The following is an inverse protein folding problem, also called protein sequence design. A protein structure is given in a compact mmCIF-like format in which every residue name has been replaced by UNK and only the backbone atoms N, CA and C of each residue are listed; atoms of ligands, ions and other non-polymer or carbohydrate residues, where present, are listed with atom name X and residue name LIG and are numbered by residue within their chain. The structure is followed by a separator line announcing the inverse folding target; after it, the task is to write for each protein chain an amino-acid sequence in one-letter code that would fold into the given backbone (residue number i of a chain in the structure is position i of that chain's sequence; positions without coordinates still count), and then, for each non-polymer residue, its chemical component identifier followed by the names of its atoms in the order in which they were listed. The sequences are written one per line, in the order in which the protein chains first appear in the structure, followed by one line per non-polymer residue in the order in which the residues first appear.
data_IF_976334501889
#
_entry.id   IF_976334501889
#
_cell.length_a   1.000
_cell.length_b   1.000
_cell.length_c   1.000
_cell.angle_alpha   90.00
_cell.angle_beta   90.00
_cell.angle_gamma   90.00
#
_symmetry.space_group_name_H-M   'P 1'
#
loop_
_entity.id
_entity.type
_entity.pdbx_description
1 polymer ?
#
# COMPACT_ATOMS: atom_id res chain seq x y z
N UNK A 1 -17.10 -23.62 -21.88
CA UNK A 1 -18.14 -22.66 -20.82
C UNK A 1 -18.73 -22.30 -22.72
N UNK A 2 -17.74 -21.44 -23.47
CA UNK A 2 -18.29 -20.30 -24.33
C UNK A 2 -18.57 -20.93 -25.61
N UNK A 3 -17.87 -22.26 -25.92
CA UNK A 3 -18.54 -23.05 -27.17
C UNK A 3 -19.60 -24.42 -26.65
N UNK A 4 -19.30 -25.14 -25.51
CA UNK A 4 -20.03 -26.09 -25.30
C UNK A 4 -21.26 -25.79 -23.87
N UNK A 5 -20.89 -24.40 -23.99
CA UNK A 5 -22.38 -23.73 -22.84
C UNK A 5 -22.01 -24.50 -21.29
N UNK A 6 -21.35 -24.90 -20.72
CA UNK A 6 -20.96 -25.45 -19.48
C UNK A 6 -20.75 -24.64 -18.44
N UNK A 7 -21.58 -24.91 -17.15
CA UNK A 7 -21.48 -24.18 -16.24
C UNK A 7 -20.54 -24.22 -15.58
N UNK A 8 -20.04 -23.22 -14.55
CA UNK A 8 -18.60 -23.46 -14.10
C UNK A 8 -18.81 -24.64 -12.97
N UNK A 9 -19.39 -25.30 -12.44
CA UNK A 9 -19.61 -26.18 -11.74
C UNK A 9 -18.70 -27.49 -12.93
N UNK A 10 -19.46 -27.17 -13.78
CA UNK A 10 -19.36 -28.88 -14.60
C UNK A 10 -17.78 -28.77 -15.20
N UNK A 11 -17.67 -27.46 -15.69
CA UNK A 11 -16.18 -27.06 -15.89
C UNK A 11 -14.99 -27.49 -14.86
N UNK A 12 -15.48 -27.30 -13.51
CA UNK A 12 -15.07 -27.69 -12.35
C UNK A 12 -14.63 -28.94 -12.39
N UNK A 13 -15.99 -30.05 -12.62
CA UNK A 13 -15.49 -31.21 -12.47
C UNK A 13 -14.83 -31.80 -13.45
N UNK A 14 -14.81 -30.78 -14.75
CA UNK A 14 -14.25 -31.78 -15.84
C UNK A 14 -12.88 -31.21 -15.74
N UNK A 15 -12.12 -30.17 -15.46
CA UNK A 15 -10.70 -30.47 -15.20
C UNK A 15 -10.25 -30.92 -13.74
N UNK A 16 -11.31 -31.51 -12.32
CA UNK A 16 -10.88 -32.22 -11.86
C UNK A 16 -10.21 -31.27 -10.62
N UNK A 17 -11.06 -30.11 -10.52
CA UNK A 17 -10.88 -28.88 -10.04
C UNK A 17 -11.74 -28.87 -8.47
N UNK A 18 -11.29 -28.98 -7.64
CA UNK A 18 -11.27 -28.82 -5.74
C UNK A 18 -12.57 -27.73 -5.67
N UNK A 19 -11.88 -26.96 -5.76
CA UNK A 19 -12.81 -25.61 -5.44
C UNK A 19 -13.89 -25.26 -6.46
N UNK A 20 -14.93 -25.33 -6.72
CA UNK A 20 -16.00 -25.52 -7.75
C UNK A 20 -16.17 -23.47 -8.10
N UNK A 21 -15.64 -22.73 -6.99
CA UNK A 21 -15.70 -21.40 -7.10
C UNK A 21 -14.53 -21.23 -8.02
N UNK A 22 -13.68 -21.38 -7.95
CA UNK A 22 -12.30 -21.35 -8.92
C UNK A 22 -11.80 -20.60 -10.09
N UNK A 23 -13.06 -21.76 -10.61
CA UNK A 23 -13.31 -20.89 -12.79
C UNK A 23 -13.73 -19.52 -12.47
N UNK A 24 -14.81 -19.51 -12.04
CA UNK A 24 -15.44 -18.14 -11.10
C UNK A 24 -14.35 -17.05 -11.23
N UNK A 25 -13.56 -16.87 -10.46
CA UNK A 25 -12.87 -15.76 -9.29
C UNK A 25 -11.95 -16.04 -10.62
N UNK A 26 -11.42 -17.00 -11.25
CA UNK A 26 -9.89 -17.07 -12.46
C UNK A 26 -10.66 -16.34 -13.52
N UNK A 27 -11.77 -15.80 -13.95
CA UNK A 27 -12.56 -15.29 -14.88
C UNK A 27 -12.89 -13.83 -14.51
N UNK A 28 -13.06 -13.70 -13.55
CA UNK A 28 -13.18 -12.42 -12.61
C UNK A 28 -12.12 -11.26 -13.19
N UNK A 29 -10.87 -12.31 -12.53
CA UNK A 29 -9.92 -11.73 -12.82
C UNK A 29 -9.23 -11.48 -14.10
N UNK A 30 -9.08 -11.84 -14.82
CA UNK A 30 -8.91 -12.37 -16.33
C UNK A 30 -9.60 -11.08 -17.27
N UNK A 31 -10.96 -10.92 -16.50
CA UNK A 31 -11.83 -10.12 -17.06
C UNK A 31 -11.27 -8.64 -16.97
N UNK A 32 -10.76 -8.37 -15.57
CA UNK A 32 -10.75 -6.91 -14.89
C UNK A 32 -9.14 -6.80 -15.33
N UNK A 33 -7.82 -7.57 -15.69
CA UNK A 33 -6.97 -6.99 -15.38
C UNK A 33 -6.31 -8.16 -16.32
N UNK A 34 -6.70 -8.90 -17.28
CA UNK A 34 -6.02 -9.97 -18.60
C UNK A 34 -5.30 -10.88 -17.97
N UNK A 35 -3.96 -11.35 -18.31
CA UNK A 35 -3.50 -12.74 -18.05
C UNK A 35 -2.51 -11.85 -16.25
N UNK A 36 -2.21 -10.75 -16.54
CA UNK A 36 -1.04 -10.64 -15.68
C UNK A 36 -2.14 -10.42 -14.14
N UNK A 37 -3.57 -10.27 -14.19
CA UNK A 37 -4.22 -10.16 -13.54
C UNK A 37 -4.34 -11.87 -12.62
N UNK A 38 -4.36 -13.14 -13.59
CA UNK A 38 -4.18 -14.40 -12.84
C UNK A 38 -3.06 -14.69 -12.18
N UNK A 39 -1.78 -13.99 -12.43
CA UNK A 39 -0.44 -14.02 -11.64
C UNK A 39 -0.93 -13.49 -9.82
N UNK A 40 -0.42 -14.99 -9.15
CA UNK A 40 -0.48 -15.02 -7.95
C UNK A 40 0.47 -12.72 -7.40
N UNK A 41 -0.72 -12.13 -6.52
CA UNK A 41 -0.18 -11.34 -6.30
C UNK A 41 1.09 -11.11 -5.20
N UNK A 42 2.14 -11.12 -4.95
CA UNK A 42 3.02 -10.64 -3.77
C UNK A 42 1.72 -10.90 -2.83
N UNK A 43 2.03 -11.65 -1.67
CA UNK A 43 1.37 -10.72 -0.40
C UNK A 43 1.31 -9.29 -0.13
N UNK A 44 0.66 -8.77 0.17
CA UNK A 44 0.86 -7.16 0.33
C UNK A 44 1.24 -6.97 2.16
N UNK A 45 1.35 -8.14 2.84
CA UNK A 45 2.06 -8.01 3.93
C UNK A 45 3.04 -8.97 4.51
N UNK A 46 4.06 -8.71 4.67
CA UNK A 46 5.14 -9.34 4.65
C UNK A 46 4.67 -10.53 6.37
N UNK A 47 4.68 -11.77 6.35
CA UNK A 47 4.38 -12.53 7.32
C UNK A 47 5.22 -12.60 8.39
N UNK A 48 5.69 -11.82 8.87
CA UNK A 48 6.43 -10.94 10.09
C UNK A 48 6.69 -9.84 10.80
N UNK A 49 5.89 -10.03 11.57
CA UNK A 49 5.83 -8.47 12.65
C UNK A 49 7.24 -8.26 13.24
N UNK A 50 8.46 -9.06 13.13
CA UNK A 50 9.43 -9.11 13.46
C UNK A 50 10.63 -8.03 12.70
N UNK A 51 10.22 -7.82 11.87
CA UNK A 51 10.91 -6.79 10.98
C UNK A 51 10.80 -5.66 10.42
N UNK A 52 9.41 -5.29 11.22
CA UNK A 52 9.41 -3.92 12.01
C UNK A 52 10.16 -3.43 12.37
N UNK A 53 11.51 -2.98 12.21
CA UNK A 53 12.31 -2.30 12.70
C UNK A 53 11.92 -0.78 13.01
N UNK A 54 11.48 -0.39 14.08
CA UNK A 54 11.08 1.13 13.88
C UNK A 54 12.02 1.59 14.16
N UNK A 55 11.81 2.17 12.81
CA UNK A 55 12.83 3.62 12.48
C UNK A 55 14.10 4.12 13.72
N UNK A 56 15.33 3.89 12.91
CA UNK A 56 16.32 4.25 14.22
C UNK A 56 16.21 5.56 13.86
N UNK A 57 15.71 6.14 15.13
CA UNK A 57 15.81 7.40 15.57
C UNK A 57 17.61 7.66 16.09
N UNK A 58 18.06 8.15 15.44
CA UNK A 58 19.10 8.46 15.38
C UNK A 58 19.56 9.03 16.64
N UNK A 59 19.94 8.26 17.78
CA UNK A 59 20.29 9.00 18.76
C UNK A 59 21.33 9.64 18.97
N UNK A 60 21.42 10.94 19.79
CA UNK A 60 22.46 11.77 20.09
C UNK A 60 23.48 11.44 19.86
N UNK A 61 24.06 10.04 20.32
CA UNK A 61 25.25 9.47 20.15
C UNK A 61 26.15 9.47 19.01
N UNK A 62 25.00 9.24 17.64
CA UNK A 62 24.92 8.77 16.33
C UNK A 62 25.34 10.09 15.45
N UNK A 63 24.93 11.29 15.98
CA UNK A 63 25.17 12.85 15.50
C UNK A 63 26.65 12.58 16.13
N UNK A 64 27.24 12.31 16.97
CA UNK A 64 28.39 13.20 17.61
C UNK A 64 29.75 12.19 17.09
N UNK A 65 29.22 11.10 15.99
CA UNK A 65 30.11 10.91 15.73
C UNK A 65 30.09 11.07 13.81
N UNK A 66 29.44 12.15 13.30
CA UNK A 66 29.25 12.66 11.87
C UNK A 66 30.15 13.89 12.05
N UNK A 67 30.17 14.16 10.78
CA UNK A 67 31.33 15.16 10.20
C UNK A 67 30.31 16.43 10.28
N UNK A 68 31.06 17.66 10.18
CA UNK A 68 29.99 19.26 10.69
C UNK A 68 29.31 19.15 9.26
N UNK A 69 29.87 18.80 8.21
CA UNK A 69 29.13 19.01 6.98
C UNK A 69 27.69 18.09 7.00
N UNK A 70 28.30 16.76 7.21
CA UNK A 70 26.59 15.54 7.21
C UNK A 70 26.01 16.37 8.38
N UNK A 71 26.01 16.47 9.57
CA UNK A 71 25.41 17.74 10.33
C UNK A 71 24.47 18.21 9.47
N UNK A 72 24.85 19.30 8.89
CA UNK A 72 24.43 20.59 8.09
C UNK A 72 23.53 20.17 7.18
N UNK A 73 24.10 18.72 6.58
CA UNK A 73 22.97 18.24 5.31
C UNK A 73 21.36 17.86 6.13
N UNK A 74 21.96 17.07 7.15
CA UNK A 74 21.02 16.45 8.00
C UNK A 74 19.46 17.36 8.42
N UNK A 75 20.22 18.34 8.92
CA UNK A 75 18.98 19.57 9.23
C UNK A 75 18.97 20.64 7.98
N UNK A 76 19.60 20.89 7.33
CA UNK A 76 18.46 21.07 5.68
C UNK A 76 17.72 20.14 5.69
N UNK A 77 17.68 18.81 5.58
CA UNK A 77 16.81 17.49 5.50
C UNK A 77 15.40 17.64 6.05
N UNK A 78 15.53 17.69 7.40
CA UNK A 78 14.65 18.10 8.66
C UNK A 78 13.80 19.37 8.54
N UNK A 79 14.89 20.45 8.27
CA UNK A 79 13.80 21.75 7.76
C UNK A 79 13.03 21.71 6.61
N UNK A 80 13.59 20.83 5.86
CA UNK A 80 12.50 20.60 4.62
C UNK A 80 11.41 19.47 4.87
N UNK A 81 11.64 18.43 5.46
CA UNK A 81 10.41 17.70 6.21
C UNK A 81 9.77 18.46 6.81
N UNK A 82 9.65 19.34 7.79
CA UNK A 82 9.05 19.92 8.59
C UNK A 82 8.60 21.30 7.66
N UNK A 83 8.76 21.73 7.08
CA UNK A 83 8.19 22.56 6.50
C UNK A 83 6.79 21.97 5.28
N UNK A 84 7.13 20.79 5.06
CA UNK A 84 6.03 20.09 4.64
C UNK A 84 5.20 19.75 4.90
N UNK A 85 5.02 18.82 6.65
CA UNK A 85 4.31 18.89 6.97
C UNK A 85 3.34 20.03 7.49
N UNK A 86 4.03 21.13 8.03
CA UNK A 86 3.47 22.34 8.49
C UNK A 86 2.92 22.50 7.39
N UNK A 87 3.02 22.41 6.21
CA UNK A 87 2.02 22.69 4.83
C UNK A 87 0.43 22.21 4.72
N UNK A 88 1.13 20.52 5.30
CA UNK A 88 -0.51 19.46 5.41
C UNK A 88 -0.89 19.81 6.18
N UNK A 89 -0.32 20.73 7.27
CA UNK A 89 -1.25 21.18 8.96
C UNK A 89 -1.96 22.00 8.50
N UNK A 90 -2.03 23.26 8.26
CA UNK A 90 -2.55 24.08 7.38
C UNK A 90 -3.22 24.03 6.45
N UNK A 91 -3.67 22.97 5.78
CA UNK A 91 -4.42 22.58 4.70
C UNK A 91 -5.35 22.03 5.66
N UNK A 92 -5.25 20.95 6.15
CA UNK A 92 -5.74 20.36 7.31
C UNK A 92 -6.50 20.96 8.50
N UNK A 93 -6.10 22.28 8.81
CA UNK A 93 -6.38 23.61 9.79
C UNK A 93 -7.90 24.24 8.89
N UNK A 94 -7.73 24.43 7.17
CA UNK A 94 -8.15 24.88 6.66
C UNK A 94 -9.65 24.71 6.25
N UNK A 95 -9.29 23.00 5.88
CA UNK A 95 -10.29 21.86 5.73
C UNK A 95 -11.64 21.95 7.04
N UNK A 96 -11.06 22.04 8.10
CA UNK A 96 -11.99 22.12 9.40
C UNK A 96 -12.31 22.90 9.56
N UNK A 97 -11.54 24.22 9.06
CA UNK A 97 -12.25 25.57 9.43
C UNK A 97 -13.68 25.44 8.25
N UNK A 98 -13.37 25.53 6.88
CA UNK A 98 -14.65 25.50 5.88
C UNK A 98 -15.94 24.77 6.36
N UNK A 99 -15.27 23.41 6.89
CA UNK A 99 -16.62 22.17 7.16
C UNK A 99 -17.64 22.85 8.77
N UNK A 100 -16.66 23.81 9.70
CA UNK A 100 -17.38 24.64 10.84
C UNK A 100 -18.02 25.63 10.14
N UNK A 101 -17.90 26.41 9.34
CA UNK A 101 -18.66 27.76 8.84
C UNK A 101 -19.40 27.04 8.12
N UNK A 102 -19.82 25.71 7.30
CA UNK A 102 -20.90 26.01 7.18
C UNK A 102 -22.44 25.03 7.77
N UNK A 103 -21.85 24.77 8.42
CA UNK A 103 -22.66 24.22 10.19
C UNK A 103 -23.03 24.98 11.12
N UNK A 104 -23.15 26.74 10.68
CA UNK A 104 -23.78 27.42 11.48
C UNK A 104 -24.88 28.12 9.86
#
# INVERSE_FOLDING_TARGET
MWENSLSYGAVSAAFDIRDQGAVRKWISCYLSGGFDALTPRPPHRPKNMSDLNPKQTETAADNASLTREELVKKVKRLEMELAILKKFEALDQAKRAATKKKRK
#
